data_IF_416114028807
#
_entry.id   IF_416114028807
#
_cell.length_a   1.000
_cell.length_b   1.000
_cell.length_c   1.000
_cell.angle_alpha   90.00
_cell.angle_beta   90.00
_cell.angle_gamma   90.00
#
_symmetry.space_group_name_H-M   'P 1'
#
loop_
_entity.id
_entity.type
_entity.pdbx_description
1 polymer ?
#
# COMPACT_ATOMS: atom_id res chain seq x y z
N UNK A 1 -18.58 12.02 -27.26
CA UNK A 1 -18.16 11.17 -26.54
C UNK A 1 -18.73 10.03 -26.19
N UNK A 2 -20.03 9.34 -25.37
CA UNK A 2 -20.72 8.29 -25.65
C UNK A 2 -20.39 7.72 -26.60
N UNK A 3 -20.77 7.67 -27.91
CA UNK A 3 -21.00 6.95 -28.99
C UNK A 3 -19.81 6.16 -29.18
N UNK A 4 -18.80 6.91 -29.44
CA UNK A 4 -17.72 6.29 -29.96
C UNK A 4 -17.18 5.39 -28.68
N UNK A 5 -16.96 5.91 -27.32
CA UNK A 5 -16.50 5.01 -26.58
C UNK A 5 -17.51 3.67 -26.42
N UNK A 6 -18.47 3.95 -26.56
CA UNK A 6 -19.74 2.73 -26.39
C UNK A 6 -19.17 1.43 -27.51
N UNK A 7 -19.14 2.23 -29.00
CA UNK A 7 -18.51 1.11 -29.60
C UNK A 7 -17.76 0.71 -29.56
N UNK A 8 -16.25 1.29 -28.60
CA UNK A 8 -15.42 0.47 -28.89
C UNK A 8 -15.05 0.01 -27.56
N UNK A 9 -16.15 -0.48 -26.18
CA UNK A 9 -16.32 -1.43 -25.59
C UNK A 9 -17.27 -2.55 -26.02
N UNK A 10 -18.23 -1.57 -26.82
CA UNK A 10 -19.07 -3.01 -27.19
C UNK A 10 -18.33 -4.05 -28.34
N UNK A 11 -16.93 -3.45 -29.42
CA UNK A 11 -16.20 -4.49 -30.05
C UNK A 11 -14.97 -5.01 -28.70
N UNK A 12 -14.61 -4.47 -27.90
CA UNK A 12 -13.61 -4.80 -27.47
C UNK A 12 -14.06 -6.16 -26.31
N UNK A 13 -15.70 -5.97 -26.07
CA UNK A 13 -16.53 -7.08 -25.14
C UNK A 13 -16.68 -8.25 -26.25
N UNK A 14 -16.61 -7.99 -27.53
CA UNK A 14 -16.73 -9.39 -28.71
C UNK A 14 -15.38 -9.18 -28.87
N UNK A 15 -14.27 -8.74 -28.76
CA UNK A 15 -12.98 -9.10 -29.00
C UNK A 15 -11.84 -9.06 -27.59
N UNK A 16 -12.22 -9.85 -26.72
CA UNK A 16 -11.35 -9.50 -25.52
C UNK A 16 -9.73 -9.90 -25.46
N UNK A 17 -9.67 -10.56 -26.46
CA UNK A 17 -8.23 -11.26 -26.93
C UNK A 17 -7.42 -9.91 -26.74
N UNK A 18 -7.47 -8.72 -28.11
CA UNK A 18 -6.80 -7.79 -28.24
C UNK A 18 -7.10 -6.94 -27.29
N UNK A 19 -7.36 -6.46 -26.33
CA UNK A 19 -7.64 -5.88 -25.33
C UNK A 19 -6.54 -6.46 -24.30
N UNK A 20 -6.70 -7.85 -24.27
CA UNK A 20 -5.44 -8.73 -23.57
C UNK A 20 -4.00 -8.50 -23.91
N UNK A 21 -3.94 -8.74 -25.34
CA UNK A 21 -2.88 -8.15 -26.24
C UNK A 21 -2.36 -7.02 -26.24
N UNK A 22 -3.01 -6.01 -25.89
CA UNK A 22 -2.78 -4.29 -25.57
C UNK A 22 -2.13 -4.01 -24.09
N UNK A 23 -3.23 -4.67 -23.37
CA UNK A 23 -2.33 -4.50 -21.71
C UNK A 23 -1.04 -4.96 -21.69
N UNK A 24 -0.98 -5.94 -21.97
CA UNK A 24 0.71 -7.13 -22.50
C UNK A 24 1.40 -5.81 -22.70
N UNK A 25 1.65 -5.55 -23.85
CA UNK A 25 2.33 -4.75 -25.02
C UNK A 25 2.51 -3.44 -24.45
N UNK A 26 1.43 -2.90 -23.92
CA UNK A 26 1.57 -1.67 -23.31
C UNK A 26 2.47 -1.96 -22.32
N UNK A 27 2.04 -2.40 -20.94
CA UNK A 27 2.78 -2.74 -19.55
C UNK A 27 4.18 -3.33 -20.26
N UNK A 28 4.55 -3.73 -21.51
CA UNK A 28 5.84 -4.19 -21.59
C UNK A 28 6.77 -2.95 -22.35
N UNK A 29 5.93 -2.67 -22.85
CA UNK A 29 6.74 -0.86 -23.89
C UNK A 29 7.26 -0.27 -22.62
N UNK A 30 5.99 0.11 -21.59
CA UNK A 30 6.10 0.83 -20.09
C UNK A 30 7.83 0.97 -19.72
N UNK A 31 7.65 -0.68 -19.52
CA UNK A 31 9.15 -1.13 -19.04
C UNK A 31 10.34 -1.76 -19.68
N UNK A 32 9.84 -1.35 -20.89
CA UNK A 32 11.66 -1.03 -21.71
C UNK A 32 11.87 -0.24 -21.62
N UNK A 33 13.62 -0.27 -21.50
CA UNK A 33 14.43 0.59 -21.56
C UNK A 33 13.87 1.41 -22.91
N UNK A 34 14.43 3.01 -22.91
CA UNK A 34 14.32 4.03 -23.68
C UNK A 34 12.73 4.03 -24.36
N UNK A 35 11.90 3.14 -24.60
CA UNK A 35 10.90 3.15 -25.10
C UNK A 35 9.54 4.10 -24.27
N UNK A 36 9.72 3.27 -22.67
CA UNK A 36 8.68 3.89 -21.89
C UNK A 36 9.61 5.19 -21.20
N UNK A 37 10.37 5.54 -21.72
CA UNK A 37 10.78 7.17 -21.56
C UNK A 37 9.62 8.30 -22.57
N UNK A 38 9.83 7.55 -23.82
CA UNK A 38 9.28 8.58 -24.74
C UNK A 38 7.76 8.05 -24.79
N UNK A 39 6.87 7.23 -24.53
CA UNK A 39 5.54 6.63 -24.57
C UNK A 39 5.22 7.39 -23.11
N UNK A 40 4.18 8.19 -22.59
CA UNK A 40 3.07 8.11 -21.48
C UNK A 40 2.42 7.23 -20.72
N UNK A 41 3.25 5.88 -20.72
CA UNK A 41 2.64 4.68 -20.75
C UNK A 41 1.47 4.97 -19.45
N UNK A 42 1.99 5.56 -18.42
CA UNK A 42 1.16 5.69 -17.07
C UNK A 42 -0.07 6.08 -17.74
N UNK A 43 -0.28 7.10 -18.38
CA UNK A 43 -1.69 7.69 -18.75
C UNK A 43 -2.46 6.40 -19.25
N UNK A 44 -1.45 5.84 -20.30
CA UNK A 44 -1.97 4.83 -21.27
C UNK A 44 -2.43 3.28 -20.55
N UNK A 45 -1.20 3.22 -19.95
CA UNK A 45 -1.86 1.66 -18.71
C UNK A 45 -2.96 1.83 -17.83
N UNK A 46 -3.71 3.07 -17.51
CA UNK A 46 -4.77 3.62 -16.81
C UNK A 46 -5.83 3.66 -18.19
N UNK A 47 -5.95 3.89 -19.46
CA UNK A 47 -7.01 4.15 -19.64
C UNK A 47 -7.47 2.63 -20.34
N UNK A 48 -6.22 1.67 -20.77
CA UNK A 48 -6.21 0.34 -21.45
C UNK A 48 -6.67 -0.34 -20.25
N UNK A 49 -6.35 -0.35 -18.99
CA UNK A 49 -7.19 -0.77 -17.80
C UNK A 49 -8.49 -0.54 -17.33
N UNK A 50 -8.74 1.16 -17.67
CA UNK A 50 -9.96 1.19 -17.57
C UNK A 50 -11.20 0.99 -18.64
N UNK A 51 -10.18 0.38 -19.85
CA UNK A 51 -11.43 -0.51 -20.77
C UNK A 51 -11.38 -1.79 -20.14
N UNK A 52 -10.35 -2.80 -19.68
CA UNK A 52 -10.52 -3.40 -19.54
C UNK A 52 -11.24 -3.91 -17.88
N UNK A 53 -11.76 -2.64 -17.13
CA UNK A 53 -12.15 -3.08 -16.36
C UNK A 53 -14.07 -3.08 -16.40
N UNK A 54 -14.24 -2.22 -18.00
CA UNK A 54 -15.06 -1.95 -18.62
C UNK A 54 -16.62 -3.27 -18.64
N UNK A 55 -15.51 -4.64 -18.09
CA UNK A 55 -16.67 -5.87 -18.27
C UNK A 55 -15.71 -7.19 -19.20
N UNK A 56 -14.09 -6.30 -20.27
CA UNK A 56 -13.82 -7.01 -20.91
C UNK A 56 -12.87 -8.24 -20.57
N UNK A 57 -11.82 -7.84 -19.52
CA UNK A 57 -11.13 -8.58 -18.50
C UNK A 57 -11.16 -8.53 -17.48
N UNK A 58 -11.17 -9.45 -16.67
CA UNK A 58 -11.38 -9.62 -14.89
C UNK A 58 -9.83 -9.00 -14.30
N UNK A 59 -10.07 -8.83 -13.09
CA UNK A 59 -8.60 -7.91 -12.45
C UNK A 59 -7.48 -9.18 -12.26
N UNK A 60 -7.83 -10.42 -12.32
CA UNK A 60 -6.89 -11.51 -12.38
C UNK A 60 -5.98 -11.19 -13.64
N UNK A 61 -6.73 -11.22 -14.47
CA UNK A 61 -6.33 -11.23 -16.22
C UNK A 61 -5.53 -10.22 -16.53
N UNK A 62 -6.25 -9.36 -16.39
CA UNK A 62 -5.65 -7.68 -16.16
C UNK A 62 -4.16 -7.49 -15.74
N UNK A 63 -4.38 -7.77 -14.33
CA UNK A 63 -3.32 -7.75 -13.50
C UNK A 63 -1.89 -9.09 -14.03
N UNK A 64 -2.30 -10.45 -14.43
CA UNK A 64 -1.25 -11.23 -14.52
C UNK A 64 -0.34 -10.48 -16.11
N UNK A 65 -1.24 -10.05 -16.82
CA UNK A 65 -1.01 -9.57 -17.86
C UNK A 65 -0.02 -8.66 -18.21
N UNK A 66 -0.18 -7.89 -17.34
CA UNK A 66 0.44 -6.28 -16.59
C UNK A 66 1.60 -7.02 -16.18
N UNK A 67 1.55 -8.18 -15.42
CA UNK A 67 2.97 -8.46 -14.70
C UNK A 67 3.58 -9.33 -15.75
N UNK A 68 3.34 -10.16 -16.29
CA UNK A 68 3.92 -10.78 -17.57
C UNK A 68 4.43 -10.08 -18.32
N UNK A 69 3.76 -9.00 -18.90
CA UNK A 69 4.49 -7.84 -19.91
C UNK A 69 5.82 -6.92 -19.55
N UNK A 70 5.03 -6.41 -18.13
CA UNK A 70 5.99 -5.68 -17.17
C UNK A 70 7.84 -6.52 -16.83
N UNK A 71 7.39 -7.96 -16.79
CA UNK A 71 8.83 -8.86 -16.20
C UNK A 71 9.47 -8.81 -17.83
N UNK A 72 8.81 -8.72 -19.10
CA UNK A 72 8.90 -9.06 -20.72
C UNK A 72 10.03 -8.18 -20.64
N UNK A 73 9.39 -6.76 -20.58
CA UNK A 73 9.68 -5.71 -20.50
C UNK A 73 11.26 -5.56 -19.72
N UNK A 74 11.13 -5.54 -18.65
CA UNK A 74 12.32 -5.52 -17.70
C UNK A 74 13.41 -6.69 -18.12
N UNK A 75 13.23 -8.14 -18.51
CA UNK A 75 14.12 -8.63 -19.05
C UNK A 75 14.54 -8.21 -20.60
N UNK A 76 14.02 -7.88 -21.19
CA UNK A 76 14.46 -7.43 -22.51
C UNK A 76 15.80 -6.24 -22.36
N UNK A 77 15.59 -5.59 -21.18
CA UNK A 77 15.99 -4.62 -21.14
C UNK A 77 17.47 -4.52 -20.43
N UNK A 78 17.22 -5.75 -19.61
CA UNK A 78 18.32 -6.24 -18.54
C UNK A 78 19.56 -6.75 -19.68
N UNK A 79 18.97 -7.93 -20.90
CA UNK A 79 19.49 -8.31 -21.37
C UNK A 79 20.19 -7.54 -22.41
N UNK A 80 19.52 -6.38 -22.76
CA UNK A 80 20.35 -5.18 -23.52
C UNK A 80 21.39 -4.11 -22.52
N UNK A 81 21.38 -4.19 -21.31
CA UNK A 81 22.25 -3.83 -20.57
C UNK A 81 23.51 -4.86 -20.34
N UNK A 82 23.30 -6.07 -20.65
CA UNK A 82 24.23 -6.82 -20.37
C UNK A 82 25.19 -7.07 -21.69
N UNK A 83 24.21 -7.08 -22.86
CA UNK A 83 24.53 -7.33 -23.96
C UNK A 83 25.93 -6.09 -24.41
N UNK A 84 25.16 -4.95 -24.36
CA UNK A 84 26.41 -3.77 -25.16
C UNK A 84 26.54 -3.39 -24.06
N UNK A 85 26.87 -3.30 -22.76
CA UNK A 85 27.63 -2.67 -21.78
C UNK A 85 27.78 -1.22 -21.70
N UNK A 86 29.28 -0.64 -21.94
CA UNK A 86 29.18 0.91 -21.89
C UNK A 86 28.74 1.32 -23.11
N UNK A 87 28.70 0.68 -24.34
CA UNK A 87 28.62 0.58 -25.82
C UNK A 87 27.19 1.60 -25.63
N UNK A 88 25.98 0.90 -24.83
CA UNK A 88 24.52 0.95 -25.32
C UNK A 88 24.47 3.07 -24.94
N UNK A 89 25.57 3.84 -24.16
CA UNK A 89 25.44 5.12 -24.38
C UNK A 89 25.62 5.43 -25.61
N UNK A 90 26.15 4.64 -26.75
CA UNK A 90 26.37 5.45 -28.20
C UNK A 90 25.10 5.22 -28.96
N UNK A 91 23.68 4.66 -28.38
CA UNK A 91 22.38 4.64 -29.26
C UNK A 91 21.83 6.02 -29.03
N UNK A 92 21.10 6.62 -29.94
CA UNK A 92 21.24 7.86 -30.34
C UNK A 92 20.16 8.76 -29.60
N UNK A 93 19.42 7.97 -29.04
CA UNK A 93 18.03 8.66 -27.77
C UNK A 93 19.21 8.91 -26.29
N UNK A 94 20.16 7.95 -26.36
CA UNK A 94 21.16 8.05 -24.76
C UNK A 94 22.38 8.59 -25.09
N UNK A 95 22.66 9.19 -26.22
CA UNK A 95 23.87 9.55 -26.61
C UNK A 95 22.79 11.50 -26.71
N UNK A 96 21.87 11.79 -26.89
CA UNK A 96 21.09 13.10 -26.43
C UNK A 96 21.09 13.09 -25.33
N UNK A 97 20.50 12.42 -24.19
CA UNK A 97 20.14 12.39 -23.02
C UNK A 97 21.16 11.96 -21.97
N UNK A 98 22.55 12.09 -21.55
CA UNK A 98 23.18 11.21 -21.06
C UNK A 98 23.01 11.14 -19.42
N UNK A 99 21.74 12.27 -19.16
CA UNK A 99 21.35 12.58 -17.92
C UNK A 99 20.48 11.61 -17.13
N UNK A 100 19.72 10.83 -18.24
CA UNK A 100 18.75 9.38 -18.13
C UNK A 100 19.71 8.48 -17.44
N UNK A 101 20.81 8.13 -18.15
CA UNK A 101 21.50 6.81 -18.04
C UNK A 101 22.42 7.50 -16.38
N UNK A 102 22.92 8.89 -16.96
CA UNK A 102 23.78 8.77 -15.67
C UNK A 102 22.99 8.78 -14.05
N UNK A 103 21.82 9.77 -14.06
CA UNK A 103 21.23 9.23 -12.98
C UNK A 103 20.49 8.03 -12.30
N UNK A 104 20.39 7.10 -13.65
CA UNK A 104 20.32 5.79 -13.35
C UNK A 104 21.28 4.66 -12.43
N UNK A 105 22.42 5.04 -13.07
CA UNK A 105 23.60 4.27 -12.45
C UNK A 105 24.49 5.09 -11.30
N UNK A 106 24.21 6.48 -11.09
CA UNK A 106 24.19 6.92 -9.63
C UNK A 106 23.07 6.20 -8.62
N UNK A 107 22.28 5.92 -8.97
CA UNK A 107 21.49 5.76 -7.90
C UNK A 107 21.37 4.10 -7.94
N UNK A 108 21.52 3.42 -8.88
CA UNK A 108 22.26 2.24 -9.13
C UNK A 108 23.82 1.74 -7.78
N UNK A 109 24.27 2.74 -7.54
CA UNK A 109 25.54 2.25 -7.28
C UNK A 109 25.30 2.81 -5.46
N UNK A 110 23.71 3.95 -5.47
CA UNK A 110 23.98 4.68 -4.20
C UNK A 110 22.66 3.12 -3.29
N UNK A 111 21.88 2.60 -4.11
CA UNK A 111 21.12 1.80 -3.31
C UNK A 111 21.32 0.46 -3.92
N UNK A 112 22.40 0.11 -4.59
CA UNK A 112 22.19 -1.53 -5.32
C UNK A 112 20.86 -2.46 -5.40
N UNK A 113 20.87 -3.57 -5.29
CA UNK A 113 19.65 -4.26 -5.36
C UNK A 113 17.90 -3.60 -5.48
N UNK A 114 17.76 -2.49 -4.18
CA UNK A 114 16.81 -1.52 -3.54
C UNK A 114 16.82 -0.66 -4.44
N UNK A 115 17.65 -0.47 -5.64
CA UNK A 115 17.19 0.49 -6.77
C UNK A 115 16.40 0.46 -7.61
N UNK A 116 16.01 -1.31 -7.67
CA UNK A 116 15.35 -1.84 -8.60
C UNK A 116 13.58 -2.21 -8.08
N UNK A 117 13.66 -1.87 -7.00
CA UNK A 117 12.24 -2.15 -5.96
C UNK A 117 11.52 -1.16 -5.83
N UNK A 118 12.41 0.22 -5.77
CA UNK A 118 11.79 1.25 -5.36
C UNK A 118 11.83 2.47 -6.27
N UNK A 119 13.14 2.19 -7.21
CA UNK A 119 13.34 2.89 -8.31
C UNK A 119 11.85 2.68 -9.34
N UNK A 120 11.72 1.61 -9.49
CA UNK A 120 10.38 1.23 -10.15
C UNK A 120 9.28 2.32 -10.15
N UNK A 121 8.98 3.03 -9.17
CA UNK A 121 8.09 4.22 -9.19
C UNK A 121 8.38 5.41 -8.88
N UNK A 122 9.71 5.55 -10.05
CA UNK A 122 10.53 6.74 -9.81
C UNK A 122 10.16 7.12 -11.88
N UNK A 123 9.40 7.52 -12.47
CA UNK A 123 9.03 7.75 -13.60
C UNK A 123 10.31 7.34 -14.87
N UNK A 124 10.98 8.57 -14.36
CA UNK A 124 12.19 8.46 -15.44
C UNK A 124 13.15 7.47 -15.02
N UNK A 125 13.19 7.17 -13.80
CA UNK A 125 14.55 5.79 -13.67
C UNK A 125 13.95 4.48 -13.38
N UNK A 126 12.64 4.54 -13.78
CA UNK A 126 11.68 3.22 -13.77
C UNK A 126 12.26 2.02 -15.21
N UNK A 127 12.17 2.91 -16.41
CA UNK A 127 12.53 1.68 -17.48
C UNK A 127 14.48 1.69 -17.42
N UNK A 128 14.99 2.33 -17.12
CA UNK A 128 16.59 2.50 -17.02
C UNK A 128 17.01 1.30 -16.41
N UNK A 129 16.71 1.26 -15.04
CA UNK A 129 17.52 0.32 -14.25
C UNK A 129 17.04 -0.88 -14.19
N UNK A 130 16.54 -1.38 -14.95
CA UNK A 130 17.03 -3.24 -15.32
C UNK A 130 18.12 -2.87 -16.29
N UNK A 131 18.51 -1.84 -17.19
CA UNK A 131 19.06 -2.31 -18.03
C UNK A 131 20.76 -1.85 -17.40
N UNK A 132 20.42 -0.85 -16.62
CA UNK A 132 21.79 -0.46 -15.59
C UNK A 132 22.49 -1.43 -14.95
N UNK A 133 21.18 -2.53 -14.16
CA UNK A 133 21.52 -3.40 -13.55
C UNK A 133 22.43 -4.40 -14.81
N UNK A 134 21.67 -4.92 -16.00
CA UNK A 134 22.42 -5.30 -16.94
C UNK A 134 23.53 -5.07 -17.50
N UNK A 135 24.11 -3.80 -17.37
CA UNK A 135 25.09 -3.66 -17.35
C UNK A 135 26.05 -3.15 -16.79
N UNK A 136 25.99 -3.25 -15.63
CA UNK A 136 27.00 -3.40 -14.39
C UNK A 136 27.09 -5.48 -14.20
N UNK A 137 26.60 -6.07 -14.55
CA UNK A 137 27.12 -7.83 -14.54
C UNK A 137 26.16 -8.42 -13.20
N UNK A 138 24.73 -7.59 -13.21
CA UNK A 138 24.06 -8.42 -12.04
C UNK A 138 24.08 -9.71 -12.40
N UNK A 139 24.16 -11.02 -11.42
CA UNK A 139 23.53 -12.21 -11.57
C UNK A 139 22.23 -12.44 -12.24
N UNK A 140 21.77 -12.63 -12.92
CA UNK A 140 20.71 -12.80 -13.36
C UNK A 140 19.41 -13.63 -12.35
N UNK A 141 19.67 -14.98 -11.56
CA UNK A 141 18.76 -14.87 -10.55
C UNK A 141 18.10 -14.04 -9.17
N UNK A 142 19.32 -13.26 -9.17
CA UNK A 142 19.20 -12.08 -8.10
C UNK A 142 18.19 -11.03 -8.66
N UNK A 143 18.56 -10.69 -10.22
CA UNK A 143 17.57 -9.31 -10.92
C UNK A 143 16.21 -10.25 -11.27
N UNK A 144 16.07 -11.47 -11.26
CA UNK A 144 14.71 -11.65 -11.95
C UNK A 144 14.03 -11.72 -10.52
N UNK A 145 14.45 -12.06 -9.35
CA UNK A 145 13.78 -12.62 -8.24
C UNK A 145 13.07 -11.01 -7.44
N UNK A 146 13.89 -10.17 -7.87
CA UNK A 146 13.68 -8.38 -7.34
C UNK A 146 12.80 -8.29 -8.43
N UNK A 147 13.02 -8.62 -9.58
CA UNK A 147 12.10 -7.77 -10.37
C UNK A 147 10.16 -8.28 -10.63
N UNK A 148 10.54 -9.57 -10.25
CA UNK A 148 9.25 -10.28 -10.04
C UNK A 148 8.56 -9.67 -9.05
N UNK A 149 9.39 -9.44 -7.69
CA UNK A 149 8.41 -8.87 -6.52
C UNK A 149 7.93 -7.40 -7.25
N UNK A 150 8.98 -6.42 -7.64
CA UNK A 150 8.57 -5.16 -7.67
C UNK A 150 7.61 -5.04 -8.99
N UNK A 151 7.79 -5.91 -9.79
CA UNK A 151 6.93 -5.91 -11.10
C UNK A 151 5.40 -6.30 -10.55
N UNK A 152 4.93 -7.10 -9.71
CA UNK A 152 3.85 -7.77 -8.54
C UNK A 152 3.62 -6.11 -8.30
N UNK A 153 4.20 -5.45 -7.44
CA UNK A 153 3.69 -4.15 -7.12
C UNK A 153 3.40 -3.58 -7.49
N UNK A 154 4.07 -2.99 -8.55
CA UNK A 154 3.74 -1.96 -10.19
C UNK A 154 3.01 -2.18 -10.29
N UNK A 155 2.59 -3.53 -11.06
CA UNK A 155 0.81 -3.89 -11.40
C UNK A 155 -0.09 -3.53 -10.80
N UNK A 156 -0.21 -3.69 -9.85
CA UNK A 156 -1.23 -3.11 -8.65
C UNK A 156 -1.26 -1.85 -8.64
N UNK A 157 -0.50 -1.36 -8.66
CA UNK A 157 -0.20 -0.12 -8.23
C UNK A 157 -0.80 1.08 -9.67
N UNK A 158 -0.04 0.19 -10.85
CA UNK A 158 -0.61 1.47 -12.12
C UNK A 158 -2.00 0.49 -12.34
N UNK A 159 -2.16 -0.58 -12.40
CA UNK A 159 -3.48 -1.44 -13.23
C UNK A 159 -4.90 -0.86 -12.15
N UNK A 160 -4.85 -0.99 -11.37
CA UNK A 160 -5.29 -1.15 -10.18
C UNK A 160 -6.25 0.31 -10.36
N UNK A 161 -6.05 1.14 -10.67
CA UNK A 161 -7.20 2.24 -10.39
C UNK A 161 -7.53 2.61 -11.68
N UNK A 162 -6.89 1.99 -12.37
CA UNK A 162 -7.68 2.39 -14.18
C UNK A 162 -8.76 1.26 -14.37
N UNK A 163 -8.16 -0.17 -13.74
CA UNK A 163 -9.24 -1.23 -13.68
C UNK A 163 -10.46 -0.70 -12.78
N UNK A 164 -10.22 -0.15 -12.06
CA UNK A 164 -11.43 -0.13 -10.97
C UNK A 164 -12.10 1.28 -11.09
N UNK A 165 -11.64 2.37 -11.93
CA UNK A 165 -12.24 3.20 -12.54
C UNK A 165 -13.02 2.81 -13.58
N UNK A 166 -12.46 1.34 -14.55
CA UNK A 166 -13.55 1.50 -15.41
C UNK A 166 -14.79 -0.01 -14.78
N UNK A 167 -14.51 -0.74 -13.52
CA UNK A 167 -15.45 -1.26 -13.03
C UNK A 167 -16.63 -0.69 -12.22
N UNK A 168 -16.29 0.59 -11.95
CA UNK A 168 -16.98 1.39 -11.39
C UNK A 168 -17.96 2.45 -11.95
N UNK A 169 -17.89 2.32 -13.58
CA UNK A 169 -18.55 3.37 -14.08
C UNK A 169 -19.63 1.56 -15.09
N UNK A 170 -19.53 0.92 -14.95
CA UNK A 170 -20.44 -0.47 -14.89
C UNK A 170 -21.57 -0.56 -13.98
N UNK A 171 -21.11 -0.37 -12.74
CA UNK A 171 -22.04 -0.52 -12.01
C UNK A 171 -22.69 0.33 -11.33
N UNK A 172 -23.84 0.14 -10.84
CA UNK A 172 -25.02 1.69 -11.02
C UNK A 172 -24.37 1.84 -9.54
N UNK A 173 -23.55 2.75 -9.74
CA UNK A 173 -23.13 3.31 -8.16
C UNK A 173 -23.83 4.57 -8.29
N UNK A 174 -24.14 4.84 -6.55
CA UNK A 174 -24.54 6.74 -6.00
C UNK A 174 -24.20 7.49 -6.79
N UNK A 175 -24.90 8.29 -7.38
CA UNK A 175 -24.27 9.56 -8.02
C UNK A 175 -23.45 10.60 -7.79
N UNK A 176 -23.18 10.62 -6.04
CA UNK A 176 -22.10 11.37 -5.29
C UNK A 176 -21.36 10.47 -5.16
N UNK A 177 -20.70 9.17 -5.85
CA UNK A 177 -19.75 8.32 -5.12
C UNK A 177 -18.31 9.13 -5.72
N UNK A 178 -18.16 9.83 -6.82
CA UNK A 178 -17.33 10.39 -7.47
C UNK A 178 -16.63 11.64 -6.69
N UNK A 179 -17.55 12.51 -6.60
CA UNK A 179 -17.24 13.63 -5.62
C UNK A 179 -16.66 13.17 -4.21
N UNK A 180 -17.02 12.52 -3.65
CA UNK A 180 -17.16 11.92 -2.16
C UNK A 180 -15.90 11.06 -2.35
N UNK A 181 -15.19 10.29 -3.36
CA UNK A 181 -14.22 9.96 -3.28
C UNK A 181 -12.83 10.65 -3.70
N UNK A 182 -13.36 11.88 -4.25
CA UNK A 182 -12.23 12.77 -4.67
C UNK A 182 -11.78 13.90 -3.42
N UNK A 183 -12.77 13.91 -3.15
CA UNK A 183 -13.08 14.74 -1.22
C UNK A 183 -11.83 13.95 -0.08
N UNK A 184 -12.06 12.42 -0.47
CA UNK A 184 -11.04 11.61 0.91
C UNK A 184 -10.07 11.40 -0.23
N UNK A 185 -9.70 11.34 -1.49
CA UNK A 185 -8.68 11.17 -1.81
C UNK A 185 -7.38 12.42 -2.04
N UNK A 186 -8.23 13.91 -1.80
CA UNK A 186 -7.61 14.99 -1.72
C UNK A 186 -6.87 15.24 -0.30
N UNK A 187 -8.39 14.64 0.67
CA UNK A 187 -7.64 14.97 1.92
C UNK A 187 -6.50 14.02 2.44
N UNK A 188 -6.52 12.70 1.59
CA UNK A 188 -5.27 11.77 2.12
C UNK A 188 -4.05 12.23 1.36
N UNK A 189 -4.73 13.28 0.41
CA UNK A 189 -3.49 13.52 -0.49
C UNK A 189 -2.76 14.49 0.04
N UNK A 190 -3.21 15.63 0.67
CA UNK A 190 -2.91 16.41 1.72
C UNK A 190 -2.20 16.18 3.24
N UNK A 191 -2.85 14.80 3.71
CA UNK A 191 -2.39 14.41 4.26
C UNK A 191 -1.00 13.80 4.18
N UNK A 192 -0.58 13.14 3.55
CA UNK A 192 0.72 12.46 2.68
C UNK A 192 1.50 13.69 2.19
N UNK A 193 0.94 14.82 1.23
CA UNK A 193 2.04 15.57 1.29
C UNK A 193 2.34 16.16 2.42
N UNK A 194 1.81 17.04 3.61
CA UNK A 194 1.97 17.11 4.21
C UNK A 194 3.05 16.90 5.38
N UNK A 195 2.67 15.11 5.31
CA UNK A 195 4.09 14.38 6.16
C UNK A 195 5.01 14.67 5.46
N UNK A 196 5.29 14.04 4.27
CA UNK A 196 6.36 13.97 3.49
C UNK A 196 7.29 15.35 3.29
N UNK A 197 6.51 16.43 3.05
CA UNK A 197 7.43 17.69 3.36
C UNK A 197 7.56 18.13 4.29
N UNK A 198 7.01 18.03 5.17
CA UNK A 198 7.31 18.30 6.59
C UNK A 198 8.65 17.35 7.27
N UNK A 199 8.29 16.30 6.98
CA UNK A 199 9.26 15.37 7.16
C UNK A 199 11.01 15.56 6.36
N UNK A 200 11.04 15.86 4.83
CA UNK A 200 11.70 15.90 3.99
C UNK A 200 12.59 17.32 4.14
N UNK A 201 11.80 18.14 4.69
CA UNK A 201 12.44 19.56 5.45
C UNK A 201 13.45 19.54 6.75
N UNK A 202 12.60 18.59 7.44
CA UNK A 202 13.55 18.39 8.52
C UNK A 202 12.84 19.22 9.93
N UNK A 203 11.65 19.22 9.52
CA UNK A 203 11.17 20.83 10.64
C UNK A 203 10.74 19.67 11.98
N UNK A 204 11.83 20.66 12.83
CA UNK A 204 11.62 20.22 14.36
C UNK A 204 10.03 19.35 15.22
N UNK A 205 8.97 20.36 14.31
CA UNK A 205 7.57 20.20 14.64
C UNK A 205 6.95 19.19 14.04
N UNK A 206 7.53 18.60 12.88
CA UNK A 206 6.96 18.08 11.38
C UNK A 206 5.89 16.88 12.53
N UNK A 207 6.61 15.90 13.18
CA UNK A 207 4.85 15.10 14.03
C UNK A 207 4.23 15.72 14.72
N UNK A 208 4.06 16.66 15.25
CA UNK A 208 3.41 17.57 16.34
C UNK A 208 2.02 18.00 14.78
N UNK A 209 2.44 18.80 13.53
CA UNK A 209 1.81 18.72 12.54
C UNK A 209 0.91 17.69 11.87
N UNK A 210 1.80 16.30 11.53
CA UNK A 210 1.16 15.16 11.11
C UNK A 210 -0.20 14.81 12.04
N UNK A 211 0.68 14.86 13.41
CA UNK A 211 -0.99 14.97 14.65
C UNK A 211 -1.66 15.57 14.85
N UNK A 212 -1.84 16.74 14.63
CA UNK A 212 -2.35 17.28 14.64
C UNK A 212 -3.85 17.21 13.07
N UNK A 213 -3.06 17.20 11.82
CA UNK A 213 -3.71 17.04 10.73
C UNK A 213 -4.24 15.91 10.47
N UNK A 214 -3.81 14.86 10.98
CA UNK A 214 -4.72 13.38 11.60
C UNK A 214 -5.89 13.61 12.27
N UNK A 215 -5.48 14.21 13.61
CA UNK A 215 -7.00 14.35 14.44
C UNK A 215 -7.61 15.41 13.80
N UNK A 216 -7.73 16.81 12.74
CA UNK A 216 -8.95 17.15 12.43
C UNK A 216 -9.21 16.49 11.37
N UNK A 217 -8.50 15.92 10.42
CA UNK A 217 -9.05 14.90 9.74
C UNK A 217 -9.87 13.88 10.15
N UNK A 218 -9.70 13.10 11.51
CA UNK A 218 -10.60 12.39 12.45
C UNK A 218 -11.66 12.92 12.89
N UNK A 219 -11.32 13.77 12.66
CA UNK A 219 -12.57 14.73 13.85
C UNK A 219 -13.99 14.90 12.94
N UNK A 220 -13.09 15.84 11.23
CA UNK A 220 -13.99 15.83 10.41
C UNK A 220 -14.25 14.50 9.87
N UNK A 221 -14.06 13.63 9.82
CA UNK A 221 -14.63 12.34 9.79
C UNK A 221 -15.82 11.93 10.17
N UNK A 222 -15.43 11.80 11.78
CA UNK A 222 -16.65 11.73 12.61
C UNK A 222 -18.20 12.41 12.42
N UNK A 223 -17.60 13.40 12.11
CA UNK A 223 -18.46 14.17 12.15
C UNK A 223 -19.29 14.59 10.98
N UNK A 224 -18.63 14.08 9.80
CA UNK A 224 -19.27 13.85 8.56
C UNK A 224 -19.05 12.42 7.45
N UNK A 225 -19.03 11.65 8.69
CA UNK A 225 -19.09 10.17 7.84
C UNK A 225 -20.38 9.79 7.09
N UNK A 226 -21.71 10.35 7.57
CA UNK A 226 -22.90 10.27 6.71
C UNK A 226 -23.16 11.21 5.61
N UNK A 227 -22.18 12.17 5.80
CA UNK A 227 -22.21 12.36 3.77
C UNK A 227 -21.08 11.99 2.87
N UNK A 228 -20.73 10.78 3.27
CA UNK A 228 -19.63 9.79 2.38
C UNK A 228 -20.64 8.66 2.39
N UNK A 229 -21.90 7.83 2.42
CA UNK A 229 -22.52 7.22 2.34
C UNK A 229 -22.52 6.64 0.64
N UNK A 230 -22.45 7.50 -0.21
CA UNK A 230 -22.50 6.89 -1.48
C UNK A 230 -21.05 6.56 -1.71
N UNK A 231 -19.90 7.20 -1.13
CA UNK A 231 -18.45 6.63 -1.14
C UNK A 231 -18.57 5.14 -0.46
N UNK A 232 -18.85 4.90 0.27
CA UNK A 232 -19.12 3.63 1.31
C UNK A 232 -19.69 2.80 0.79
N UNK A 233 -21.06 2.70 0.23
CA UNK A 233 -21.84 1.84 -0.89
C UNK A 233 -21.20 1.67 -2.18
N UNK A 234 -21.06 2.49 -2.69
CA UNK A 234 -20.01 2.39 -3.94
C UNK A 234 -18.65 1.85 -4.21
N UNK A 235 -17.60 1.93 -3.22
CA UNK A 235 -16.43 1.67 -3.09
C UNK A 235 -16.80 -0.32 -2.06
N UNK A 236 -17.80 -0.40 -1.67
CA UNK A 236 -18.41 -1.66 -1.05
C UNK A 236 -18.22 -2.78 -1.95
N UNK A 237 -19.25 -1.93 -2.88
CA UNK A 237 -20.29 -2.54 -4.29
C UNK A 237 -19.26 -2.88 -5.01
N UNK A 238 -17.96 -2.18 -5.34
CA UNK A 238 -16.82 -2.32 -6.54
C UNK A 238 -16.27 -3.78 -5.90
N UNK A 239 -15.69 -3.54 -4.40
CA UNK A 239 -15.23 -4.47 -4.03
C UNK A 239 -15.77 -6.05 -3.76
N UNK A 240 -17.39 -5.81 -3.60
CA UNK A 240 -17.66 -7.46 -3.53
C UNK A 240 -17.91 -8.01 -4.72
N UNK A 241 -18.44 -7.13 -6.00
CA UNK A 241 -18.21 -7.88 -7.26
C UNK A 241 -16.82 -8.32 -7.46
N UNK A 242 -16.18 -8.11 -6.71
CA UNK A 242 -14.23 -9.08 -7.40
C UNK A 242 -14.01 -10.23 -6.22
N UNK A 243 -14.82 -10.35 -5.60
CA UNK A 243 -14.78 -11.82 -4.91
C UNK A 243 -14.60 -12.89 -5.45
N UNK A 244 -13.85 -13.59 -4.53
CA UNK A 244 -13.19 -15.06 -5.31
C UNK A 244 -13.08 -16.00 -4.16
N UNK A 245 -13.46 -17.22 -4.21
CA UNK A 245 -13.06 -18.37 -3.04
C UNK A 245 -11.65 -18.24 -3.23
N UNK A 246 -10.53 -18.13 -3.76
CA UNK A 246 -9.38 -18.22 -3.52
C UNK A 246 -8.77 -16.74 -2.40
N UNK A 247 -8.96 -15.84 -2.92
CA UNK A 247 -8.92 -14.59 -2.25
C UNK A 247 -9.55 -14.08 -1.12
N UNK A 248 -11.02 -15.06 -0.86
CA UNK A 248 -11.27 -15.21 0.75
C UNK A 248 -10.65 -16.05 1.29
N UNK A 249 -9.86 -16.89 0.79
CA UNK A 249 -9.02 -17.75 2.05
C UNK A 249 -7.61 -16.75 2.49
N UNK A 250 -6.78 -16.33 1.04
CA UNK A 250 -6.43 -15.07 1.39
C UNK A 250 -6.33 -14.48 2.12
N UNK A 251 -7.08 -13.27 2.22
CA UNK A 251 -7.80 -12.28 3.00
C UNK A 251 -8.46 -12.39 4.38
N UNK A 252 -9.00 -13.69 4.35
CA UNK A 252 -9.43 -14.44 5.88
C UNK A 252 -7.98 -14.51 6.70
N UNK A 253 -6.96 -15.14 6.40
CA UNK A 253 -5.72 -15.41 6.87
C UNK A 253 -4.93 -14.31 7.46
N UNK A 254 -5.08 -13.28 6.17
CA UNK A 254 -4.58 -11.61 6.52
C UNK A 254 -5.91 -11.23 7.68
N UNK A 255 -6.83 -11.32 8.06
CA UNK A 255 -7.36 -10.12 8.67
C UNK A 255 -7.53 -11.03 9.99
N UNK A 256 -6.87 -12.20 10.30
CA UNK A 256 -6.81 -13.06 11.21
C UNK A 256 -5.40 -12.20 12.19
N UNK A 257 -4.69 -11.46 11.38
CA UNK A 257 -3.30 -10.70 12.04
C UNK A 257 -3.80 -9.36 13.01
N UNK A 258 -4.90 -9.11 12.30
CA UNK A 258 -6.02 -7.93 12.64
C UNK A 258 -6.69 -8.18 13.99
N UNK A 259 -6.75 -9.66 14.41
CA UNK A 259 -7.38 -9.78 15.47
C UNK A 259 -7.67 -9.49 16.69
N UNK A 260 -8.38 -8.85 17.61
CA UNK A 260 -7.84 -8.19 18.79
C UNK A 260 -7.29 -8.95 20.16
N UNK A 261 -7.59 -10.00 20.26
CA UNK A 261 -6.59 -10.94 20.77
C UNK A 261 -5.48 -11.78 20.49
N UNK A 262 -5.35 -11.82 19.26
CA UNK A 262 -3.80 -11.72 18.60
C UNK A 262 -3.22 -10.66 18.81
N UNK A 263 -3.78 -9.57 18.26
CA UNK A 263 -3.17 -8.13 18.27
C UNK A 263 -2.46 -7.62 19.87
N UNK A 264 -3.56 -8.08 20.52
CA UNK A 264 -3.49 -7.60 21.90
C UNK A 264 -1.88 -8.63 22.66
N UNK A 265 -2.18 -9.59 22.31
CA UNK A 265 -0.82 -10.49 22.63
C UNK A 265 0.99 -10.40 21.67
N UNK A 266 0.32 -9.85 20.54
CA UNK A 266 1.70 -9.12 19.55
C UNK A 266 2.20 -8.16 20.60
N UNK A 267 0.88 -7.17 20.84
CA UNK A 267 1.19 -5.90 21.85
C UNK A 267 2.19 -6.07 22.73
N UNK A 268 1.57 -6.83 23.61
CA UNK A 268 2.02 -7.27 24.83
C UNK A 268 3.64 -7.55 24.61
N UNK A 269 3.88 -8.67 24.09
CA UNK A 269 4.90 -9.07 23.73
C UNK A 269 6.04 -7.66 23.13
N UNK A 270 5.61 -7.12 22.40
CA UNK A 270 6.35 -6.41 21.99
C UNK A 270 6.96 -5.22 22.98
N UNK A 271 5.69 -5.03 23.91
CA UNK A 271 5.98 -4.28 24.66
C UNK A 271 6.83 -4.12 25.74
N UNK A 272 6.92 -5.75 26.30
CA UNK A 272 7.63 -6.58 26.94
C UNK A 272 8.70 -6.60 26.85
N UNK A 273 9.36 -7.56 25.47
CA UNK A 273 10.29 -7.35 24.96
C UNK A 273 11.30 -6.10 25.48
N UNK A 274 10.59 -4.69 24.83
CA UNK A 274 11.44 -3.65 25.29
C UNK A 274 11.70 -3.45 26.61
N UNK A 275 10.58 -3.88 27.83
CA UNK A 275 11.19 -3.88 29.07
C UNK A 275 11.95 -4.54 29.74
N UNK A 276 12.48 -5.89 29.05
CA UNK A 276 12.99 -7.08 29.15
C UNK A 276 14.39 -6.86 28.97
N UNK A 277 14.19 -5.77 27.81
CA UNK A 277 15.75 -5.74 26.91
C UNK A 277 15.87 -3.97 27.34
N UNK A 278 14.89 -3.15 28.55
CA UNK A 278 15.98 -2.06 29.88
C UNK A 278 15.51 -0.75 28.58
N UNK A 279 14.56 -1.23 27.64
CA UNK A 279 14.69 0.13 26.59
C UNK A 279 13.44 1.06 27.31
N UNK A 280 12.85 1.49 28.58
CA UNK A 280 11.98 1.76 29.05
C UNK A 280 11.01 3.23 28.00
N UNK A 281 12.16 3.94 27.61
CA UNK A 281 11.36 5.13 26.73
C UNK A 281 10.83 4.41 25.53
N UNK A 282 11.46 3.41 24.81
CA UNK A 282 10.78 2.95 23.60
C UNK A 282 9.81 2.02 24.17
N UNK A 283 9.70 1.44 25.24
CA UNK A 283 8.25 0.86 25.76
C UNK A 283 7.17 1.76 26.48
N UNK A 284 7.47 2.61 26.36
CA UNK A 284 7.01 3.87 27.00
C UNK A 284 5.50 4.78 25.66
N UNK A 285 6.63 4.88 24.90
CA UNK A 285 6.16 4.97 23.49
C UNK A 285 4.92 4.51 22.76
N UNK A 286 5.75 2.80 23.35
CA UNK A 286 4.79 2.06 22.31
C UNK A 286 3.88 1.69 22.79
N UNK A 287 3.84 1.31 24.02
CA UNK A 287 2.69 0.95 25.16
C UNK A 287 2.01 1.64 24.99
N UNK A 288 2.06 3.38 25.58
CA UNK A 288 0.49 4.02 25.04
C UNK A 288 0.62 4.25 23.91
N UNK A 289 1.15 4.21 22.56
CA UNK A 289 0.59 4.43 21.44
C UNK A 289 -0.56 2.86 21.37
N UNK A 290 -0.47 1.82 21.71
CA UNK A 290 -0.84 0.80 21.36
C UNK A 290 -2.32 0.41 22.67
N UNK A 291 -1.90 1.22 24.01
CA UNK A 291 -2.83 0.88 24.60
C UNK A 291 -4.08 2.66 24.29
N UNK A 292 -3.54 3.37 24.03
CA UNK A 292 -4.71 4.42 23.71
C UNK A 292 -4.92 4.73 22.27
N UNK A 293 -4.80 3.68 21.44
CA UNK A 293 -5.47 3.27 20.22
C UNK A 293 -6.76 2.44 20.89
N UNK A 294 -6.49 1.31 21.54
CA UNK A 294 -7.51 0.55 21.88
C UNK A 294 -8.56 1.02 22.64
N UNK A 295 -8.26 1.96 23.74
CA UNK A 295 -9.20 2.26 24.34
C UNK A 295 -9.88 3.30 23.90
N UNK A 296 -8.98 3.96 23.04
CA UNK A 296 -10.09 5.38 22.25
C UNK A 296 -11.22 4.53 21.25
N UNK A 297 -9.85 3.58 20.72
CA UNK A 297 -10.96 3.10 19.65
C UNK A 297 -12.38 2.34 20.30
N UNK A 298 -11.81 1.21 21.31
CA UNK A 298 -13.52 0.95 22.10
C UNK A 298 -14.00 1.81 22.73
N UNK A 299 -13.76 3.27 23.53
CA UNK A 299 -14.75 4.26 23.70
C UNK A 299 -15.26 4.98 22.50
N UNK A 300 -14.85 5.19 21.27
CA UNK A 300 -15.64 5.92 19.86
C UNK A 300 -16.40 4.99 19.76
N UNK A 301 -16.37 3.54 19.19
CA UNK A 301 -17.56 2.30 19.10
C UNK A 301 -18.33 2.53 19.77
N UNK A 302 -17.97 2.66 20.95
CA UNK A 302 -19.58 2.51 22.35
C UNK A 302 -20.11 3.52 21.98
N UNK A 303 -19.44 5.15 21.49
CA UNK A 303 -20.45 5.83 21.41
C UNK A 303 -20.73 6.61 19.83
N UNK A 304 -20.37 5.92 18.77
CA UNK A 304 -20.83 5.95 17.60
C UNK A 304 -21.76 5.19 16.86
N UNK A 305 -21.83 3.95 17.81
CA UNK A 305 -22.76 2.68 17.72
C UNK A 305 -23.27 2.37 16.05
N UNK A 306 -22.31 2.81 15.34
CA UNK A 306 -22.39 2.33 13.73
C UNK A 306 -22.93 1.03 13.34
N UNK A 307 -23.57 1.06 12.29
CA UNK A 307 -23.99 -0.32 12.32
C UNK A 307 -22.88 -0.90 11.26
N UNK A 308 -22.96 -2.06 11.26
CA UNK A 308 -21.76 -3.07 10.14
C UNK A 308 -22.62 -3.32 8.40
N UNK A 309 -22.09 -3.55 7.87
CA UNK A 309 -22.99 -3.46 6.45
C UNK A 309 -22.94 -5.23 6.73
N UNK A 310 -24.43 -5.38 6.19
CA UNK A 310 -25.19 -6.55 6.07
C UNK A 310 -24.55 -7.23 4.97
N UNK A 311 -23.29 -8.14 5.08
CA UNK A 311 -22.84 -8.67 4.07
C UNK A 311 -22.67 -10.40 4.23
N UNK A 312 -22.63 -10.15 5.69
CA UNK A 312 -21.98 -11.61 6.18
C UNK A 312 -23.00 -12.54 6.74
N UNK A 313 -22.98 -13.49 6.50
CA UNK A 313 -24.04 -14.72 7.19
C UNK A 313 -23.79 -15.00 8.75
N UNK A 314 -23.04 -14.48 9.25
CA UNK A 314 -22.70 -14.88 10.79
C UNK A 314 -22.37 -13.29 10.89
N UNK A 315 -23.62 -12.54 11.54
CA UNK A 315 -23.38 -11.00 11.93
C UNK A 315 -22.14 -10.88 13.03
N UNK A 316 -21.50 -9.89 12.84
CA UNK A 316 -20.58 -9.06 14.16
C UNK A 316 -21.53 -8.74 14.84
N UNK A 317 -21.34 -8.80 16.61
CA UNK A 317 -22.34 -8.26 17.67
C UNK A 317 -21.88 -7.31 17.84
N UNK A 318 -20.36 -6.85 17.39
CA UNK A 318 -19.93 -5.22 17.74
C UNK A 318 -20.23 -3.98 16.75
N UNK A 319 -20.05 -2.86 17.25
CA UNK A 319 -20.20 -1.69 15.81
C UNK A 319 -19.48 -1.50 15.36
N UNK A 320 -18.99 -0.74 13.44
CA UNK A 320 -18.36 -0.84 13.36
C UNK A 320 -17.30 0.28 13.11
N UNK A 321 -17.67 1.48 13.52
CA UNK A 321 -16.96 2.77 13.21
C UNK A 321 -16.20 3.22 14.86
N UNK A 322 -14.60 3.11 14.96
CA UNK A 322 -13.66 2.77 13.96
C UNK A 322 -13.19 1.53 13.66
N UNK A 323 -12.73 1.02 12.85
CA UNK A 323 -12.49 -0.26 12.74
C UNK A 323 -10.90 -0.74 13.81
N UNK A 324 -11.44 -1.76 14.38
CA UNK A 324 -10.15 -2.39 15.61
C UNK A 324 -9.15 -3.06 14.85
N UNK A 325 -9.47 -3.25 13.79
CA UNK A 325 -8.33 -3.87 13.02
C UNK A 325 -7.48 -2.87 12.22
N UNK A 326 -7.99 -2.07 11.91
CA UNK A 326 -7.12 -0.49 11.33
C UNK A 326 -5.86 -0.35 12.21
N UNK A 327 -6.97 0.27 13.31
CA UNK A 327 -6.56 1.15 14.31
C UNK A 327 -5.27 0.00 15.15
N UNK A 328 -5.67 -0.70 15.23
CA UNK A 328 -4.60 -2.19 15.93
C UNK A 328 -3.21 -1.98 14.88
N UNK A 329 -3.71 -2.22 14.20
CA UNK A 329 -2.56 -2.48 12.47
C UNK A 329 -2.23 -1.44 12.58
N UNK A 330 -2.33 -0.40 12.31
CA UNK A 330 -1.57 0.84 11.81
C UNK A 330 -0.47 1.10 13.35
N UNK A 331 -1.00 1.29 14.33
CA UNK A 331 -0.59 1.57 15.69
C UNK A 331 0.87 0.81 15.94
N UNK A 332 0.16 -0.50 15.55
CA UNK A 332 1.69 -1.27 15.96
C UNK A 332 2.84 -1.54 15.00
N UNK A 333 2.36 -1.28 13.55
CA UNK A 333 3.54 -1.20 12.84
C UNK A 333 3.92 0.09 12.69
N UNK A 334 2.98 1.05 12.38
CA UNK A 334 3.41 2.50 12.46
C UNK A 334 4.92 2.50 13.85
N UNK A 335 4.25 1.89 14.96
CA UNK A 335 5.60 2.60 16.16
C UNK A 335 7.27 1.70 15.77
N UNK A 336 6.90 0.34 15.24
CA UNK A 336 7.72 -0.65 15.04
C UNK A 336 8.58 0.09 13.95
N UNK A 337 7.85 0.82 12.86
CA UNK A 337 8.79 1.87 12.01
C UNK A 337 9.15 2.76 12.19
N UNK A 338 8.45 3.41 13.35
CA UNK A 338 9.39 4.41 13.61
C UNK A 338 10.48 4.31 14.47
N UNK A 339 10.25 3.26 15.23
CA UNK A 339 11.55 2.80 15.87
C UNK A 339 12.73 1.89 15.09
N UNK A 340 12.39 1.51 14.08
CA UNK A 340 13.41 0.89 13.06
C UNK A 340 13.89 2.42 12.45
N UNK A 341 13.40 3.35 12.06
CA UNK A 341 14.11 4.68 11.43
C UNK A 341 14.72 5.62 12.20
N UNK A 342 15.18 4.98 13.70
CA UNK A 342 15.95 5.83 15.15
C UNK A 342 17.03 5.93 14.30
N UNK A 343 17.57 6.79 14.27
CA UNK A 343 19.24 7.29 13.63
C UNK A 343 19.35 6.73 12.35
N UNK A 344 18.67 7.03 11.69
CA UNK A 344 19.11 7.00 10.13
C UNK A 344 18.21 8.17 9.47
N UNK A 345 19.18 8.35 8.12
CA UNK A 345 18.68 9.51 7.67
C UNK A 345 17.29 9.60 7.07
N UNK A 346 16.53 11.31 7.18
CA UNK A 346 15.01 10.67 6.48
C UNK A 346 14.54 10.20 5.04
N UNK A 347 15.37 9.42 4.36
CA UNK A 347 14.77 8.92 3.12
C UNK A 347 14.78 7.77 4.24
N UNK A 348 15.86 7.08 4.55
CA UNK A 348 15.65 5.62 5.37
C UNK A 348 14.14 5.53 6.77
N UNK A 349 13.81 7.04 7.09
CA UNK A 349 13.03 6.65 8.04
C UNK A 349 11.60 7.12 7.33
N UNK A 350 11.17 7.12 5.71
CA UNK A 350 10.28 7.33 5.36
C UNK A 350 10.05 5.70 4.44
N UNK A 351 11.09 5.22 4.14
CA UNK A 351 11.45 3.61 3.63
C UNK A 351 10.43 2.90 5.03
N UNK A 352 11.12 3.07 6.20
CA UNK A 352 10.63 1.97 7.25
C UNK A 352 9.20 2.29 7.38
N UNK A 353 9.17 3.92 7.58
CA UNK A 353 7.65 4.06 7.36
C UNK A 353 6.71 3.60 6.70
N UNK A 354 6.70 3.85 5.51
CA UNK A 354 6.34 3.07 4.07
C UNK A 354 6.21 1.13 4.11
N UNK A 355 7.07 0.48 4.59
CA UNK A 355 7.15 -0.80 4.77
C UNK A 355 6.47 -1.34 6.19
N UNK A 356 6.23 -0.29 7.33
CA UNK A 356 5.30 -0.58 8.42
C UNK A 356 3.64 -0.31 7.82
N UNK A 357 3.66 0.49 6.87
CA UNK A 357 2.25 0.94 5.99
C UNK A 357 1.92 -0.44 5.47
N UNK A 358 2.32 -0.89 5.10
CA UNK A 358 2.10 -2.36 3.73
C UNK A 358 1.11 -3.59 4.96
N UNK A 359 1.44 -4.31 5.43
CA UNK A 359 0.79 -4.83 6.66
C UNK A 359 -0.29 -4.54 7.09
N UNK A 360 0.12 -3.10 7.44
CA UNK A 360 -1.14 -2.49 8.61
C UNK A 360 -1.96 -2.28 7.29
N UNK A 361 -1.80 -2.02 5.97
CA UNK A 361 -3.15 -1.54 4.81
C UNK A 361 -3.71 -3.07 4.51
N UNK A 362 -2.81 -3.96 4.60
CA UNK A 362 -3.52 -5.15 4.07
C UNK A 362 -4.66 -5.88 5.24
N UNK A 363 -4.02 -5.60 6.03
CA UNK A 363 -5.27 -6.10 7.50
C UNK A 363 -5.75 -5.00 7.31
N UNK A 364 -5.83 -3.97 7.03
CA UNK A 364 -7.16 -2.98 6.98
C UNK A 364 -8.19 -3.34 5.87
N UNK A 365 -7.48 -3.23 4.43
CA UNK A 365 -8.58 -4.09 2.98
C UNK A 365 -9.20 -4.81 3.51
N UNK A 366 -8.32 -6.34 3.93
CA UNK A 366 -9.11 -7.19 4.03
C UNK A 366 -10.20 -7.39 4.87
N UNK A 367 -10.72 -5.97 5.58
CA UNK A 367 -12.09 -5.74 6.56
C UNK A 367 -13.19 -5.12 5.36
N UNK A 368 -12.67 -4.62 3.98
CA UNK A 368 -13.21 -3.80 3.82
C UNK A 368 -13.71 -4.82 2.38
N UNK A 369 -12.92 -6.16 1.92
CA UNK A 369 -12.97 -7.47 1.02
C UNK A 369 -13.86 -7.86 1.76
N UNK A 370 -13.87 -8.55 3.05
CA UNK A 370 -14.63 -9.05 3.39
C UNK A 370 -15.78 -9.15 3.63
N UNK A 371 -16.50 -7.64 3.52
CA UNK A 371 -17.28 -7.02 4.09
C UNK A 371 -17.71 -6.81 5.46
N UNK A 372 -16.92 -6.82 6.03
CA UNK A 372 -17.23 -6.21 7.60
C UNK A 372 -16.95 -5.01 8.62
N UNK A 373 -16.56 -4.13 7.68
CA UNK A 373 -16.41 -2.93 7.73
C UNK A 373 -16.59 -1.79 6.72
N UNK A 374 -17.20 -0.29 6.63
CA UNK A 374 -17.47 0.35 5.35
C UNK A 374 -15.89 1.01 5.70
N UNK A 375 -15.59 1.12 4.40
CA UNK A 375 -14.21 1.93 4.03
C UNK A 375 -13.77 3.31 4.78
N UNK A 376 -15.24 4.02 5.39
CA UNK A 376 -14.73 4.99 6.09
C UNK A 376 -14.66 4.40 7.69
N UNK A 377 -15.09 3.27 7.86
CA UNK A 377 -14.26 2.57 9.57
C UNK A 377 -12.88 2.49 9.42
N UNK A 378 -12.17 2.04 8.01
CA UNK A 378 -10.84 1.88 8.06
C UNK A 378 -9.71 3.22 7.75
N UNK A 379 -10.81 4.07 7.19
CA UNK A 379 -9.90 5.49 6.94
C UNK A 379 -9.87 6.32 8.42
N UNK A 380 -11.15 5.92 9.40
CA UNK A 380 -11.49 6.42 11.00
C UNK A 380 -10.11 5.96 11.99
N UNK A 381 -10.33 4.30 12.07
CA UNK A 381 -8.91 3.34 12.28
C UNK A 381 -7.56 3.76 12.15
N UNK A 382 -7.52 4.29 10.94
CA UNK A 382 -6.00 4.52 9.82
C UNK A 382 -5.61 5.60 10.55
N UNK A 383 -6.25 7.28 10.41
CA UNK A 383 -6.08 8.48 11.35
C UNK A 383 -5.98 8.43 12.60
N UNK A 384 -6.97 7.18 13.31
CA UNK A 384 -7.04 7.51 14.46
C UNK A 384 -5.51 6.72 15.36
N UNK A 385 -4.77 5.51 14.55
CA UNK A 385 -3.85 5.47 14.65
C UNK A 385 -2.39 6.38 14.63
N UNK A 386 -2.45 6.69 13.57
CA UNK A 386 -1.40 8.27 12.97
C UNK A 386 -1.86 9.55 14.14
N UNK A 387 -2.97 9.68 14.75
CA UNK A 387 -2.90 10.95 15.75
C UNK A 387 -2.15 10.48 16.92
N UNK A 388 -2.78 9.11 17.32
CA UNK A 388 -2.47 8.15 18.48
C UNK A 388 -1.14 8.16 18.84
N UNK A 389 -0.04 7.66 17.35
CA UNK A 389 1.13 7.39 17.49
C UNK A 389 1.85 8.51 17.00
N UNK A 390 1.76 9.95 16.22
CA UNK A 390 2.10 11.06 16.56
C UNK A 390 1.90 11.44 17.87
N UNK A 391 1.19 11.78 18.97
CA UNK A 391 0.71 12.75 19.88
C UNK A 391 1.69 11.43 21.16
N UNK A 392 1.82 10.14 21.40
CA UNK A 392 2.32 9.54 22.38
C UNK A 392 4.17 9.72 21.47
N UNK A 393 4.10 10.01 20.57
CA UNK A 393 5.71 10.39 19.64
C UNK A 393 6.32 11.56 20.33
N UNK A 394 5.69 12.41 20.04
CA UNK A 394 5.70 13.80 20.74
C UNK A 394 5.51 13.76 22.15
N UNK A 395 4.66 13.16 23.32
CA UNK A 395 5.36 13.52 24.48
C UNK A 395 6.64 12.49 24.95
N UNK A 396 7.05 11.46 24.19
CA UNK A 396 7.94 10.93 24.67
C UNK A 396 9.50 11.43 24.37
N UNK A 397 9.17 12.23 23.44
CA UNK A 397 10.17 13.24 22.61
C UNK A 397 10.07 14.98 23.32
N UNK A 398 9.49 15.23 24.12
CA UNK A 398 9.49 16.38 24.83
C UNK A 398 10.31 17.07 25.22
N UNK A 399 11.27 16.10 26.23
CA UNK A 399 12.73 16.81 27.35
C UNK A 399 13.60 16.42 26.25
N UNK A 400 13.88 14.91 25.59
CA UNK A 400 15.05 14.62 24.81
C UNK A 400 14.41 13.73 23.77
N UNK A 401 15.34 13.95 22.50
CA UNK A 401 14.96 12.68 21.41
C UNK A 401 15.06 11.19 22.23
N UNK A 402 14.08 10.36 20.97
CA UNK A 402 14.06 9.40 21.52
C UNK A 402 15.18 8.58 21.07
N UNK A 403 16.41 7.67 21.37
CA UNK A 403 17.26 7.40 20.52
C UNK A 403 17.35 6.08 20.01
N UNK A 404 18.47 5.76 18.82
CA UNK A 404 18.15 4.55 18.24
C UNK A 404 18.06 3.23 19.18
N UNK A 405 17.85 2.11 19.29
CA UNK A 405 18.14 1.03 19.81
C UNK A 405 19.23 0.36 19.24
N UNK A 406 19.81 -0.17 20.27
CA UNK A 406 20.82 -0.96 19.95
C UNK A 406 20.91 -2.54 19.27
N UNK A 407 21.75 -2.38 18.42
CA UNK A 407 21.23 -3.85 17.32
C UNK A 407 21.15 -4.89 18.07
N UNK A 408 21.65 -5.53 19.44
CA UNK A 408 21.09 -6.45 20.39
C UNK A 408 20.27 -6.71 20.72
N UNK A 409 19.65 -5.52 20.69
CA UNK A 409 18.03 -5.26 21.06
C UNK A 409 17.32 -5.80 20.04
N UNK A 410 17.64 -5.63 18.68
CA UNK A 410 17.17 -5.69 17.63
C UNK A 410 16.97 -7.35 17.23
N UNK A 411 18.11 -7.90 17.86
CA UNK A 411 17.87 -8.95 17.43
C UNK A 411 17.23 -10.15 18.29
N UNK A 412 17.09 -9.67 19.60
CA UNK A 412 16.32 -9.88 20.29
C UNK A 412 14.13 -9.94 19.54
N UNK A 413 14.66 -8.79 18.93
CA UNK A 413 12.98 -8.00 19.04
C UNK A 413 12.78 -8.77 18.03
N UNK A 414 13.19 -8.56 16.71
CA UNK A 414 12.32 -8.46 15.31
C UNK A 414 12.31 -10.52 14.75
N UNK A 415 13.09 -11.05 15.23
CA UNK A 415 12.86 -12.47 15.38
C UNK A 415 11.42 -12.87 16.22
N UNK A 416 11.75 -12.21 17.62
CA UNK A 416 10.15 -13.06 18.32
C UNK A 416 9.34 -11.86 18.05
N UNK A 417 9.10 -10.77 16.95
CA UNK A 417 8.02 -10.66 16.59
C UNK A 417 7.73 -11.35 15.33
N UNK A 418 8.99 -11.46 14.45
CA UNK A 418 8.28 -11.98 13.46
C UNK A 418 7.18 -13.64 13.86
N UNK A 419 8.43 -14.11 14.25
CA UNK A 419 7.89 -15.44 15.14
C UNK A 419 6.05 -15.54 15.53
N UNK A 420 6.21 -14.72 16.27
CA UNK A 420 4.86 -14.47 16.85
C UNK A 420 3.74 -14.38 15.79
N UNK A 421 4.05 -12.99 14.70
CA UNK A 421 3.10 -12.64 14.00
C UNK A 421 2.94 -14.24 12.77
N UNK A 422 3.91 -14.75 12.83
CA UNK A 422 3.79 -16.01 11.45
C UNK A 422 3.03 -17.12 12.12
N UNK A 423 3.08 -17.35 13.71
CA UNK A 423 2.29 -18.16 14.16
C UNK A 423 0.83 -17.82 14.47
N UNK A 424 0.52 -16.94 14.50
CA UNK A 424 -0.65 -15.99 14.54
C UNK A 424 -1.45 -16.01 13.38
N UNK A 425 -0.66 -16.09 11.56
CA UNK A 425 -1.14 -16.29 10.30
C UNK A 425 -1.34 -17.56 10.41
N UNK A 426 -0.07 -18.56 10.75
CA UNK A 426 -0.68 -19.77 10.60
C UNK A 426 -1.41 -20.94 11.37
N UNK A 427 -1.50 -20.19 12.46
CA UNK A 427 -2.62 -20.88 13.26
C UNK A 427 -4.81 -20.22 13.26
N UNK A 428 -4.43 -20.37 12.17
CA UNK A 428 -6.10 -19.27 11.36
C UNK A 428 -7.04 -20.57 11.70
N UNK A 429 -7.92 -20.58 12.25
CA UNK A 429 -9.12 -21.83 12.46
C UNK A 429 -10.36 -21.68 11.14
N UNK A 430 -10.48 -22.94 11.12
CA UNK A 430 -11.48 -22.99 10.21
C UNK A 430 -12.92 -22.82 10.36
N UNK A 431 -13.29 -22.25 11.69
CA UNK A 431 -14.43 -21.00 11.89
C UNK A 431 -14.16 -20.03 11.37
N UNK A 432 -13.08 -19.35 11.20
CA UNK A 432 -12.70 -17.75 10.14
C UNK A 432 -12.99 -18.06 8.78
N UNK A 433 -12.42 -19.12 8.21
CA UNK A 433 -13.02 -19.21 6.65
C UNK A 433 -14.45 -19.74 6.80
N UNK A 434 -15.08 -20.54 7.57
CA UNK A 434 -16.88 -21.00 7.68
C UNK A 434 -17.55 -19.43 7.60
N UNK A 435 -17.12 -18.62 8.32
CA UNK A 435 -17.47 -17.05 8.49
C UNK A 435 -17.86 -16.20 7.54
N UNK A 436 -16.68 -16.17 6.62
CA UNK A 436 -16.63 -15.39 5.48
C UNK A 436 -16.81 -16.01 4.39
N UNK A 437 -16.64 -17.22 4.03
CA UNK A 437 -17.74 -18.25 3.13
C UNK A 437 -19.10 -17.42 2.90
N UNK A 438 -18.80 -17.33 1.36
CA UNK A 438 -20.04 -17.04 0.65
C UNK A 438 -20.93 -17.89 0.35
#
# INVERSE_FOLDING_TARGET
MGQWLDSITGWLTVNPEWLAVAVFIVACVECLAIAGLIVPGTVLLFAIAALAGSGALSLSETLLLGFLGGLLGDGVSYFLGRHFHQNIRRLPGLRHHPEWMNSAETYFHKYGIASLLVGRFIGPLRPMLPMVAGMCDMPFPRFAAVSIVAAAGWTVAYLLPGWATGAAFRLPLPEGFWPEAAVVAGCLAVLIGLSLNSSLRGHRRATLWIGCASLVLLIALFIGYHSLDNFDHGLTALVQEHRSPWLDEVMVRITQLGEFRKMFFASAVFTGLLLLARQWRHAVFVGTTLAAAAVINTGTKLFFARGRPEILTDPLTSFSMPSGHASGAFAFFLALAILAGRGQPTRLRLTWMLLGCIPAAFIALSRVYLGAHWPTDILAGTLLAMTVCAFSLGISQYRSPLPAMSQKTWWLLLPALIAVLSFIALTGTPHALLRYAY
#
